data_IF_391963156414
#
_entry.id   IF_391963156414
#
_cell.length_a   1.000
_cell.length_b   1.000
_cell.length_c   1.000
_cell.angle_alpha   90.00
_cell.angle_beta   90.00
_cell.angle_gamma   90.00
#
_symmetry.space_group_name_H-M   'P 1'
#
loop_
_entity.id
_entity.type
_entity.pdbx_description
1 polymer ?
#
# COMPACT_ATOMS: atom_id res chain seq x y z
N UNK A 1 9.31 -27.19 -26.25
CA UNK A 1 9.70 -26.35 -24.70
C UNK A 1 9.85 -24.63 -25.59
N UNK A 2 9.53 -24.71 -26.76
CA UNK A 2 9.57 -23.18 -27.53
C UNK A 2 7.98 -22.53 -27.26
N UNK A 3 6.88 -23.22 -27.29
CA UNK A 3 5.77 -23.28 -26.99
C UNK A 3 5.84 -22.51 -25.65
N UNK A 4 6.43 -23.01 -24.46
CA UNK A 4 5.87 -22.52 -23.04
C UNK A 4 6.45 -21.14 -22.77
N UNK A 5 7.66 -20.92 -24.01
CA UNK A 5 8.48 -19.54 -23.65
C UNK A 5 8.13 -18.39 -24.73
N UNK A 6 7.16 -19.56 -25.30
CA UNK A 6 6.49 -17.95 -25.71
C UNK A 6 4.96 -18.00 -25.49
N UNK A 7 4.78 -18.48 -24.67
CA UNK A 7 3.56 -18.48 -23.71
C UNK A 7 4.21 -17.35 -22.32
N UNK A 8 4.88 -17.68 -22.07
CA UNK A 8 5.22 -16.63 -21.10
C UNK A 8 5.82 -15.27 -21.62
N UNK A 9 6.50 -14.85 -22.69
CA UNK A 9 6.86 -14.16 -23.05
C UNK A 9 5.42 -13.39 -23.76
N UNK A 10 4.40 -13.85 -24.19
CA UNK A 10 3.44 -13.16 -24.76
C UNK A 10 1.99 -13.00 -23.61
N UNK A 11 2.32 -13.66 -22.13
CA UNK A 11 1.67 -13.07 -21.23
C UNK A 11 2.44 -11.81 -20.79
N UNK A 12 1.51 -10.64 -21.19
CA UNK A 12 2.66 -9.28 -21.22
C UNK A 12 2.67 -8.90 -19.85
N UNK A 13 4.02 -9.33 -19.93
CA UNK A 13 4.67 -9.08 -18.22
C UNK A 13 4.56 -7.85 -17.65
N UNK A 14 4.65 -6.65 -18.94
CA UNK A 14 4.53 -5.37 -18.26
C UNK A 14 3.04 -4.92 -17.97
N UNK A 15 2.38 -5.50 -18.84
CA UNK A 15 0.65 -5.10 -18.40
C UNK A 15 0.18 -5.79 -17.02
N UNK A 16 0.47 -6.85 -16.76
CA UNK A 16 0.28 -7.99 -15.49
C UNK A 16 1.30 -7.01 -14.37
N UNK A 17 2.67 -6.59 -14.59
CA UNK A 17 3.23 -6.31 -13.70
C UNK A 17 2.43 -4.31 -13.05
N UNK A 18 2.35 -3.85 -14.21
CA UNK A 18 1.64 -2.31 -13.72
C UNK A 18 0.43 -2.55 -13.43
N UNK A 19 -0.46 -4.06 -13.58
CA UNK A 19 -1.74 -4.00 -13.04
C UNK A 19 -1.22 -4.10 -11.42
N UNK A 20 -0.36 -5.38 -10.82
CA UNK A 20 0.30 -5.21 -9.89
C UNK A 20 0.46 -4.16 -9.05
N UNK A 21 0.89 -3.37 -9.83
CA UNK A 21 1.82 -2.00 -8.77
C UNK A 21 0.59 -1.12 -8.69
N UNK A 22 -0.47 -1.21 -9.56
CA UNK A 22 -1.66 -0.39 -9.30
C UNK A 22 -2.67 -0.84 -7.91
N UNK A 23 -2.76 -2.22 -8.22
CA UNK A 23 -3.32 -2.88 -7.23
C UNK A 23 -2.59 -2.89 -5.58
N UNK A 24 -1.32 -2.74 -6.06
CA UNK A 24 -0.59 -2.30 -4.56
C UNK A 24 -0.92 -0.72 -4.11
N UNK A 25 -0.98 -0.13 -4.81
CA UNK A 25 -1.26 1.56 -4.36
C UNK A 25 -2.47 1.66 -4.03
N UNK A 26 -2.66 1.32 -4.72
CA UNK A 26 -4.71 1.62 -4.30
C UNK A 26 -5.73 0.38 -3.75
N UNK A 27 -5.14 -0.80 -3.61
CA UNK A 27 -5.59 -1.35 -2.46
C UNK A 27 -4.82 -1.50 -1.42
N UNK A 28 -3.47 -2.36 -1.36
CA UNK A 28 -2.69 -2.46 0.06
C UNK A 28 -2.47 -1.61 0.27
N UNK A 29 -1.58 -0.45 0.15
CA UNK A 29 -1.36 0.43 0.96
C UNK A 29 -2.24 1.35 1.80
N UNK A 30 -3.50 1.39 1.04
CA UNK A 30 -4.97 2.11 2.32
C UNK A 30 -5.57 1.06 3.28
N UNK A 31 -5.31 -0.24 2.65
CA UNK A 31 -5.48 -1.68 3.70
C UNK A 31 -4.41 -1.50 5.07
N UNK A 32 -2.93 -1.79 4.80
CA UNK A 32 -2.08 -1.45 5.68
C UNK A 32 -2.11 0.16 6.35
N UNK A 33 -2.37 1.08 6.13
CA UNK A 33 -2.86 2.39 6.58
C UNK A 33 -3.86 1.91 7.57
N UNK A 34 -4.66 1.52 6.92
CA UNK A 34 -5.91 1.47 8.26
C UNK A 34 -5.70 0.26 9.04
N UNK A 35 -4.71 -0.79 8.95
CA UNK A 35 -5.00 -1.64 10.19
C UNK A 35 -3.82 -0.91 10.99
N UNK A 36 -2.80 -0.36 10.84
CA UNK A 36 -1.64 1.02 11.47
C UNK A 36 -2.84 2.23 12.40
N UNK A 37 -3.52 2.41 12.29
CA UNK A 37 -4.42 3.43 13.05
C UNK A 37 -5.40 2.42 13.70
N UNK A 38 -6.16 0.97 13.25
CA UNK A 38 -6.49 -0.06 14.18
C UNK A 38 -5.16 -0.13 15.52
N UNK A 39 -4.61 -0.62 15.35
CA UNK A 39 -3.54 -1.08 15.67
C UNK A 39 -3.17 0.44 16.98
N UNK A 40 -3.13 1.64 16.38
CA UNK A 40 -2.24 2.67 17.46
C UNK A 40 -3.77 2.85 18.40
N UNK A 41 -5.02 2.72 18.17
CA UNK A 41 -6.11 2.23 18.80
C UNK A 41 -6.03 1.62 19.85
N UNK A 42 -5.68 0.62 19.45
CA UNK A 42 -5.75 -0.40 20.39
C UNK A 42 -4.23 -0.42 21.77
N UNK A 43 -3.33 -0.25 20.58
CA UNK A 43 -2.43 0.52 21.56
C UNK A 43 -2.74 1.61 23.02
N UNK A 44 -3.37 2.54 22.78
CA UNK A 44 -3.98 3.65 23.28
C UNK A 44 -4.87 2.96 24.06
N UNK A 45 -5.97 2.63 23.99
CA UNK A 45 -6.60 1.46 24.99
C UNK A 45 -5.70 0.87 25.79
N UNK A 46 -4.90 -0.10 25.74
CA UNK A 46 -4.12 -0.76 26.49
C UNK A 46 -3.25 0.05 27.11
N UNK A 47 -3.03 1.77 26.93
CA UNK A 47 -2.41 2.37 28.08
C UNK A 47 -0.69 1.81 27.44
N UNK A 48 -0.41 1.27 26.36
CA UNK A 48 0.93 1.03 25.82
C UNK A 48 1.19 2.25 24.64
N UNK A 49 1.05 3.19 24.61
CA UNK A 49 0.92 4.35 23.92
C UNK A 49 1.00 5.98 24.41
N UNK A 50 1.56 6.81 24.60
CA UNK A 50 1.63 7.80 25.04
C UNK A 50 1.12 8.73 23.99
N UNK A 51 -0.35 9.30 23.91
CA UNK A 51 -1.10 10.31 23.66
C UNK A 51 0.09 11.55 22.88
N UNK A 52 0.85 11.87 23.13
CA UNK A 52 2.00 12.84 22.85
C UNK A 52 3.21 11.75 21.36
N UNK A 53 3.14 10.83 21.41
CA UNK A 53 3.97 9.99 20.62
C UNK A 53 3.10 9.78 19.36
N UNK A 54 2.15 9.77 19.55
CA UNK A 54 0.87 9.45 18.57
C UNK A 54 1.27 10.26 17.03
N UNK A 55 2.37 11.71 17.18
CA UNK A 55 2.26 12.34 15.94
C UNK A 55 2.89 11.78 15.12
N UNK A 56 4.15 11.53 15.75
CA UNK A 56 5.16 10.16 14.53
C UNK A 56 4.46 9.59 13.60
N UNK A 57 3.49 8.39 14.02
CA UNK A 57 3.16 8.17 12.85
C UNK A 57 1.75 8.02 12.61
N UNK A 58 1.06 9.20 13.27
CA UNK A 58 0.06 10.26 12.40
C UNK A 58 0.64 10.64 11.26
N UNK A 59 2.08 11.14 11.52
CA UNK A 59 2.66 12.24 9.99
C UNK A 59 3.62 11.26 9.29
N UNK A 60 3.21 9.68 9.48
CA UNK A 60 3.85 8.72 8.36
C UNK A 60 3.19 8.53 7.83
N UNK A 61 1.42 7.92 8.45
CA UNK A 61 0.54 7.94 7.38
C UNK A 61 0.26 8.64 6.76
N UNK A 62 -0.06 9.95 6.74
CA UNK A 62 -0.50 11.19 5.87
C UNK A 62 0.55 10.64 5.06
N UNK A 63 2.03 11.14 5.32
CA UNK A 63 2.85 10.83 3.86
C UNK A 63 2.42 9.39 2.70
N UNK A 64 2.86 8.44 3.58
CA UNK A 64 2.29 7.38 2.92
C UNK A 64 0.40 7.41 1.95
N UNK A 65 -0.24 7.92 2.60
CA UNK A 65 -1.83 8.11 2.06
C UNK A 65 -1.18 8.90 0.93
N UNK A 66 -1.12 10.05 1.03
CA UNK A 66 -0.77 11.00 0.15
C UNK A 66 -0.22 10.91 -0.94
N UNK A 67 1.47 9.87 -0.94
CA UNK A 67 1.90 9.04 -1.83
C UNK A 67 1.12 8.22 -3.01
N UNK A 68 -0.25 7.20 -1.83
CA UNK A 68 -0.74 6.79 -2.77
C UNK A 68 -1.61 7.50 -3.71
N UNK A 69 -2.77 8.03 -3.43
CA UNK A 69 -3.02 9.23 -3.88
C UNK A 69 -2.74 9.25 -5.22
N UNK A 70 -1.48 10.40 -5.03
CA UNK A 70 -0.90 10.77 -6.06
C UNK A 70 -0.22 10.27 -7.24
N UNK A 71 -0.09 8.71 -7.05
CA UNK A 71 0.22 7.81 -8.27
C UNK A 71 -0.98 6.84 -8.65
N UNK A 72 -1.75 7.15 -7.60
CA UNK A 72 -3.03 6.78 -8.19
C UNK A 72 -3.94 7.54 -9.27
N UNK A 73 -3.47 9.02 -9.17
CA UNK A 73 -4.23 9.76 -10.02
C UNK A 73 -3.22 9.65 -11.38
N UNK A 74 -1.90 9.49 -11.08
CA UNK A 74 -1.33 9.36 -12.37
C UNK A 74 -0.99 7.91 -13.69
N UNK A 75 -1.44 7.17 -12.39
CA UNK A 75 -1.57 5.59 -13.13
C UNK A 75 -2.90 5.40 -13.32
N UNK A 76 -4.08 6.32 -12.71
CA UNK A 76 -5.42 5.58 -13.28
C UNK A 76 -5.81 6.29 -14.64
#
# INVERSE_FOLDING_TARGET
MALVATQAFAIDTSSSGLNSVQTWLMVWIPIGCALIIIALGVGLMAHMVKLHQLVYPTLGLIVIGSASTLVGYFVT
#
